data_IF_364301526033
#
_entry.id   IF_364301526033
#
_cell.length_a   1.000
_cell.length_b   1.000
_cell.length_c   1.000
_cell.angle_alpha   90.00
_cell.angle_beta   90.00
_cell.angle_gamma   90.00
#
_symmetry.space_group_name_H-M   'P 1'
#
loop_
_entity.id
_entity.type
_entity.pdbx_description
1 polymer ?
2 polymer ?
3 polymer ?
4 non-polymer ?
5 water ?
#
loop_
_entity_poly.entity_id
_entity_poly.type
_entity_poly.pdbx_seq_one_letter_code
_entity_poly.pdbx_strand_id
2 'polydeoxyribonucleotide' '(DA)(DG)(DG)(DG)(DG)(DG)(DG)(DA)(DA)(DA)(DT)(DC)(DC)(DC)(DC)(DC)(DC)(DT)' ?
3 'polydeoxyribonucleotide' '(DA)(DG)(DG)(DG)(DG)(DG)(DG)(DA)(DT)(DT)(DT)(DC)(DC)(DC)(DC)(DC)(DC)(DT)' ?
#
# COMPACT_ATOMS: atom_id res chain seq x y z
N UNK A 3 14.12 18.97 -23.45
CA UNK A 3 14.76 17.84 -22.76
C UNK A 3 14.38 16.49 -23.36
N UNK A 4 14.68 16.28 -24.64
CA UNK A 4 14.30 15.03 -25.31
C UNK A 4 15.22 13.87 -24.94
N UNK A 5 16.20 14.08 -24.07
CA UNK A 5 17.08 13.02 -23.59
C UNK A 5 17.14 13.07 -22.07
N UNK A 6 17.16 11.89 -21.46
CA UNK A 6 17.49 11.79 -20.05
C UNK A 6 19.01 11.79 -19.88
N UNK A 7 19.49 12.48 -18.85
CA UNK A 7 20.89 12.34 -18.52
C UNK A 7 21.14 10.93 -17.99
N UNK A 8 22.41 10.54 -17.93
CA UNK A 8 22.69 9.18 -17.50
C UNK A 8 22.37 8.98 -16.02
N UNK A 9 22.39 10.02 -15.20
CA UNK A 9 22.00 9.85 -13.81
C UNK A 9 20.49 9.77 -13.65
N UNK A 10 19.73 10.42 -14.53
CA UNK A 10 18.29 10.18 -14.55
C UNK A 10 17.96 8.77 -15.01
N UNK A 11 18.80 8.19 -15.88
CA UNK A 11 18.63 6.80 -16.28
C UNK A 11 18.91 5.87 -15.11
N UNK A 12 19.90 6.22 -14.27
CA UNK A 12 20.17 5.40 -13.09
C UNK A 12 18.97 5.40 -12.14
N UNK A 13 18.23 6.49 -12.09
CA UNK A 13 17.01 6.49 -11.30
C UNK A 13 15.97 5.56 -11.91
N UNK A 14 15.85 5.56 -13.24
CA UNK A 14 14.91 4.67 -13.92
C UNK A 14 15.18 3.20 -13.59
N UNK A 15 16.45 2.79 -13.57
CA UNK A 15 16.78 1.40 -13.27
C UNK A 15 16.62 1.06 -11.79
N UNK A 16 16.63 2.06 -10.92
CA UNK A 16 16.60 1.82 -9.48
C UNK A 16 15.27 2.16 -8.83
N UNK A 17 14.30 2.64 -9.60
CA UNK A 17 13.03 3.01 -9.00
C UNK A 17 12.45 1.80 -8.28
N UNK A 18 12.00 1.95 -7.04
CA UNK A 18 11.54 0.80 -6.27
C UNK A 18 10.29 0.20 -6.88
N UNK A 19 10.04 -1.06 -6.52
CA UNK A 19 8.85 -1.75 -6.96
C UNK A 19 9.14 -2.73 -8.09
N UNK A 20 8.08 -3.45 -8.47
CA UNK A 20 8.11 -4.46 -9.52
C UNK A 20 7.17 -3.96 -10.62
N UNK A 21 7.74 -3.46 -11.71
CA UNK A 21 6.94 -2.72 -12.67
C UNK A 21 7.44 -2.96 -14.09
N UNK A 22 6.66 -2.41 -15.02
CA UNK A 22 6.90 -2.63 -16.43
C UNK A 22 5.61 -2.33 -17.20
N UNK A 23 5.64 -2.68 -18.48
CA UNK A 23 4.47 -2.43 -19.31
C UNK A 23 4.29 -3.55 -20.31
N UNK A 24 3.07 -3.64 -20.83
CA UNK A 24 2.66 -4.64 -21.79
C UNK A 24 1.83 -3.96 -22.88
N UNK A 25 1.85 -4.54 -24.10
CA UNK A 25 1.11 -3.94 -25.20
C UNK A 25 -0.36 -4.40 -25.12
N UNK A 26 -1.16 -3.98 -26.11
CA UNK A 26 -2.59 -4.30 -26.16
C UNK A 26 -2.88 -5.79 -26.11
N UNK A 27 -1.90 -6.64 -26.38
CA UNK A 27 -2.08 -8.09 -26.27
C UNK A 27 -1.52 -8.66 -24.97
N UNK A 28 -1.10 -7.80 -24.04
CA UNK A 28 -0.47 -8.26 -22.80
C UNK A 28 0.84 -9.02 -23.08
N UNK A 29 1.54 -8.62 -24.12
CA UNK A 29 2.91 -9.08 -24.33
C UNK A 29 3.86 -8.08 -23.69
N UNK A 30 4.82 -8.59 -22.93
CA UNK A 30 5.71 -7.73 -22.17
C UNK A 30 6.58 -6.89 -23.11
N UNK A 31 6.51 -5.57 -22.95
CA UNK A 31 7.41 -4.67 -23.65
C UNK A 31 8.66 -4.39 -22.81
N UNK A 32 8.48 -4.01 -21.55
CA UNK A 32 9.59 -3.76 -20.66
C UNK A 32 9.27 -4.30 -19.27
N UNK A 33 10.30 -4.74 -18.57
CA UNK A 33 10.16 -5.20 -17.20
C UNK A 33 11.42 -4.82 -16.44
N UNK A 34 11.26 -4.26 -15.25
CA UNK A 34 12.44 -3.76 -14.55
C UNK A 34 13.17 -4.92 -13.88
N UNK A 35 14.38 -4.63 -13.38
CA UNK A 35 15.22 -5.71 -12.90
C UNK A 35 14.58 -6.44 -11.73
N UNK A 36 13.86 -5.72 -10.87
CA UNK A 36 13.24 -6.35 -9.71
C UNK A 36 12.19 -7.36 -10.14
N UNK A 37 11.38 -7.01 -11.15
CA UNK A 37 10.31 -7.91 -11.58
C UNK A 37 10.86 -9.15 -12.26
N UNK A 38 11.85 -8.97 -13.14
CA UNK A 38 12.48 -10.11 -13.77
C UNK A 38 12.96 -11.13 -12.77
N UNK A 39 13.56 -10.68 -11.67
CA UNK A 39 14.09 -11.63 -10.68
C UNK A 39 12.95 -12.27 -9.91
N UNK A 40 11.93 -11.49 -9.55
CA UNK A 40 10.76 -12.03 -8.86
C UNK A 40 10.12 -13.17 -9.65
N UNK A 41 10.14 -13.08 -10.98
CA UNK A 41 9.49 -14.06 -11.84
C UNK A 41 10.40 -15.23 -12.20
N UNK A 42 11.72 -15.06 -12.06
CA UNK A 42 12.62 -16.17 -12.31
C UNK A 42 13.60 -15.93 -13.45
N UNK A 43 13.57 -14.74 -14.02
CA UNK A 43 14.47 -14.35 -15.10
C UNK A 43 15.56 -13.44 -14.51
N UNK A 44 16.76 -14.02 -14.33
CA UNK A 44 17.88 -13.25 -13.81
C UNK A 44 18.16 -12.00 -14.64
N UNK A 45 17.90 -12.06 -15.94
CA UNK A 45 18.03 -10.90 -16.83
C UNK A 45 16.64 -10.53 -17.35
N UNK A 46 16.17 -9.34 -16.97
CA UNK A 46 14.77 -8.99 -17.22
C UNK A 46 14.46 -8.81 -18.70
N UNK A 47 15.48 -8.57 -19.53
CA UNK A 47 15.21 -8.43 -20.96
C UNK A 47 14.52 -9.67 -21.52
N UNK A 48 14.75 -10.83 -20.89
CA UNK A 48 14.08 -12.06 -21.32
C UNK A 48 12.56 -12.00 -21.13
N UNK A 49 12.04 -11.04 -20.37
CA UNK A 49 10.60 -10.87 -20.26
C UNK A 49 9.98 -10.41 -21.57
N UNK A 50 10.76 -9.71 -22.41
CA UNK A 50 10.19 -9.04 -23.57
C UNK A 50 9.77 -10.07 -24.61
N UNK A 51 8.58 -9.88 -25.16
CA UNK A 51 8.03 -10.81 -26.11
C UNK A 51 7.21 -11.93 -25.50
N UNK A 52 7.27 -12.11 -24.18
CA UNK A 52 6.52 -13.16 -23.50
C UNK A 52 5.21 -12.62 -22.96
N UNK A 53 4.27 -13.53 -22.74
CA UNK A 53 3.05 -13.22 -22.03
C UNK A 53 3.14 -13.75 -20.60
N UNK A 54 2.10 -13.50 -19.82
CA UNK A 54 2.07 -14.01 -18.45
C UNK A 54 2.02 -15.53 -18.40
N UNK A 55 1.60 -16.18 -19.50
CA UNK A 55 1.60 -17.64 -19.49
C UNK A 55 3.01 -18.20 -19.58
N UNK A 56 3.93 -17.45 -20.17
CA UNK A 56 5.23 -17.99 -20.58
C UNK A 56 6.36 -17.68 -19.60
N UNK A 57 6.02 -17.25 -18.37
CA UNK A 57 6.97 -16.90 -17.32
C UNK A 57 7.30 -18.12 -16.48
N UNK A 58 8.58 -18.34 -16.17
CA UNK A 58 9.00 -19.52 -15.39
C UNK A 58 8.65 -19.40 -13.91
N UNK A 59 7.35 -19.27 -13.63
CA UNK A 59 6.87 -18.94 -12.31
C UNK A 59 5.52 -19.59 -12.09
N UNK A 60 5.19 -20.00 -10.87
CA UNK A 60 3.83 -20.52 -10.61
C UNK A 60 2.76 -19.47 -10.82
N UNK A 61 3.12 -18.18 -10.88
CA UNK A 61 2.15 -17.14 -11.19
C UNK A 61 1.51 -17.34 -12.55
N UNK A 62 2.12 -18.14 -13.44
CA UNK A 62 1.52 -18.37 -14.75
C UNK A 62 0.17 -19.06 -14.66
N UNK A 63 -0.16 -19.66 -13.53
CA UNK A 63 -1.46 -20.28 -13.34
C UNK A 63 -2.59 -19.26 -13.26
N UNK A 64 -2.26 -18.00 -12.99
CA UNK A 64 -3.25 -16.92 -12.91
C UNK A 64 -3.14 -15.95 -14.09
N UNK A 65 -2.42 -16.34 -15.14
CA UNK A 65 -2.21 -15.44 -16.28
C UNK A 65 -3.52 -14.93 -16.87
N UNK A 66 -4.58 -15.74 -16.84
CA UNK A 66 -5.85 -15.29 -17.41
C UNK A 66 -6.45 -14.17 -16.59
N UNK A 67 -6.31 -14.23 -15.26
CA UNK A 67 -6.80 -13.12 -14.45
C UNK A 67 -6.03 -11.85 -14.76
N UNK A 68 -4.70 -11.96 -14.89
CA UNK A 68 -3.87 -10.83 -15.27
C UNK A 68 -4.36 -10.19 -16.56
N UNK A 69 -4.58 -10.99 -17.59
CA UNK A 69 -4.98 -10.42 -18.87
C UNK A 69 -6.39 -9.84 -18.80
N UNK A 70 -7.26 -10.47 -18.03
CA UNK A 70 -8.59 -9.90 -17.81
C UNK A 70 -8.49 -8.52 -17.19
N UNK A 71 -7.69 -8.38 -16.12
CA UNK A 71 -7.47 -7.07 -15.52
C UNK A 71 -6.84 -6.11 -16.52
N UNK A 72 -5.89 -6.61 -17.32
CA UNK A 72 -5.28 -5.77 -18.36
C UNK A 72 -6.35 -5.24 -19.33
N UNK A 73 -7.21 -6.13 -19.82
CA UNK A 73 -8.22 -5.69 -20.78
C UNK A 73 -9.18 -4.69 -20.15
N UNK A 74 -9.48 -4.85 -18.86
CA UNK A 74 -10.34 -3.88 -18.19
C UNK A 74 -9.71 -2.48 -18.17
N UNK A 75 -8.40 -2.41 -17.92
CA UNK A 75 -7.72 -1.12 -17.93
C UNK A 75 -7.76 -0.54 -19.35
N UNK A 76 -7.40 -1.35 -20.34
CA UNK A 76 -7.46 -0.90 -21.73
C UNK A 76 -8.88 -0.46 -22.09
N UNK A 77 -9.89 -1.17 -21.60
CA UNK A 77 -11.26 -0.88 -21.96
C UNK A 77 -11.78 0.41 -21.30
N UNK A 78 -11.46 0.61 -20.02
CA UNK A 78 -12.05 1.71 -19.26
C UNK A 78 -11.14 2.91 -19.10
N UNK A 79 -9.83 2.74 -19.25
CA UNK A 79 -8.90 3.80 -18.96
C UNK A 79 -8.70 4.08 -17.49
N UNK A 80 -9.24 3.25 -16.61
CA UNK A 80 -9.10 3.47 -15.17
C UNK A 80 -7.77 2.93 -14.67
N UNK A 81 -7.41 3.35 -13.46
CA UNK A 81 -6.37 2.69 -12.72
C UNK A 81 -7.02 1.63 -11.84
N UNK A 82 -6.35 0.49 -11.68
CA UNK A 82 -6.92 -0.67 -11.03
C UNK A 82 -5.96 -1.17 -9.96
N UNK A 83 -6.49 -1.51 -8.79
CA UNK A 83 -5.71 -2.01 -7.68
C UNK A 83 -6.00 -3.49 -7.52
N UNK A 84 -4.98 -4.32 -7.72
CA UNK A 84 -5.09 -5.77 -7.66
C UNK A 84 -4.30 -6.29 -6.46
N UNK A 85 -4.95 -7.09 -5.63
CA UNK A 85 -4.26 -7.87 -4.61
C UNK A 85 -3.78 -9.19 -5.22
N UNK A 86 -2.52 -9.51 -4.98
CA UNK A 86 -1.88 -10.68 -5.55
C UNK A 86 -1.21 -11.50 -4.46
N UNK A 87 -1.49 -12.79 -4.44
CA UNK A 87 -0.92 -13.72 -3.47
C UNK A 87 -0.52 -14.96 -4.24
N UNK A 88 0.77 -15.28 -4.29
CA UNK A 88 1.26 -16.34 -5.14
C UNK A 88 2.54 -16.91 -4.56
N UNK A 89 2.89 -18.15 -4.91
CA UNK A 89 4.26 -18.63 -4.74
C UNK A 89 5.12 -18.24 -5.94
N UNK A 90 6.41 -18.04 -5.68
CA UNK A 90 7.35 -17.55 -6.68
C UNK A 90 8.57 -18.45 -6.74
N UNK A 91 9.36 -18.37 -7.82
CA UNK A 91 10.47 -19.33 -7.98
C UNK A 91 11.55 -19.22 -6.92
N UNK A 92 11.48 -18.24 -6.02
CA UNK A 92 12.36 -18.21 -4.85
C UNK A 92 11.85 -19.11 -3.74
N UNK A 93 10.84 -19.94 -4.01
CA UNK A 93 10.32 -20.88 -3.04
C UNK A 93 9.51 -20.29 -1.92
N UNK A 94 9.03 -19.06 -2.06
CA UNK A 94 8.28 -18.38 -1.01
C UNK A 94 6.95 -17.87 -1.56
N UNK A 95 5.97 -17.74 -0.68
CA UNK A 95 4.72 -17.06 -1.01
C UNK A 95 4.90 -15.57 -0.75
N UNK A 96 4.27 -14.76 -1.59
CA UNK A 96 4.38 -13.31 -1.48
C UNK A 96 2.99 -12.71 -1.59
N UNK A 97 2.81 -11.54 -1.00
CA UNK A 97 1.60 -10.75 -1.18
C UNK A 97 2.00 -9.41 -1.78
N UNK A 98 1.50 -9.12 -2.98
CA UNK A 98 1.75 -7.85 -3.62
C UNK A 98 0.45 -7.12 -3.88
N UNK A 99 0.54 -5.80 -3.97
CA UNK A 99 -0.50 -4.97 -4.55
C UNK A 99 0.05 -4.47 -5.88
N UNK A 100 -0.56 -4.91 -6.98
CA UNK A 100 -0.22 -4.41 -8.31
C UNK A 100 -1.21 -3.35 -8.73
N UNK A 101 -0.68 -2.18 -9.08
CA UNK A 101 -1.46 -1.09 -9.62
C UNK A 101 -1.28 -1.13 -11.13
N UNK A 102 -2.38 -1.03 -11.87
CA UNK A 102 -2.36 -1.12 -13.31
C UNK A 102 -3.07 0.09 -13.89
N UNK A 103 -2.45 0.73 -14.87
CA UNK A 103 -2.92 1.97 -15.45
C UNK A 103 -2.72 1.90 -16.96
N UNK A 104 -3.40 2.75 -17.72
CA UNK A 104 -3.19 2.76 -19.18
C UNK A 104 -1.79 3.21 -19.54
N UNK A 105 -1.24 2.59 -20.58
CA UNK A 105 0.01 2.99 -21.20
C UNK A 105 -0.35 3.69 -22.52
N UNK A 106 -0.08 4.98 -22.61
CA UNK A 106 -0.52 5.75 -23.76
C UNK A 106 0.63 6.02 -24.71
N UNK A 107 0.27 6.50 -25.92
CA UNK A 107 1.24 6.77 -26.98
C UNK A 107 1.31 8.28 -27.21
N UNK A 108 1.97 8.68 -28.31
CA UNK A 108 2.25 10.10 -28.52
C UNK A 108 0.97 10.93 -28.54
N UNK A 109 -0.09 10.41 -29.17
CA UNK A 109 -1.34 11.14 -29.30
C UNK A 109 -2.35 10.79 -28.21
N UNK A 110 -1.91 10.14 -27.13
CA UNK A 110 -2.78 9.81 -26.01
C UNK A 110 -3.58 8.53 -26.14
N UNK A 111 -3.53 7.86 -27.28
CA UNK A 111 -4.26 6.61 -27.46
C UNK A 111 -3.66 5.51 -26.58
N UNK A 112 -4.53 4.70 -25.99
CA UNK A 112 -4.07 3.59 -25.16
C UNK A 112 -3.42 2.53 -26.03
N UNK A 113 -2.19 2.14 -25.66
CA UNK A 113 -1.42 1.14 -26.40
C UNK A 113 -0.99 -0.02 -25.50
N UNK A 114 -1.55 -0.12 -24.32
CA UNK A 114 -1.24 -1.22 -23.42
C UNK A 114 -1.45 -0.80 -21.98
N UNK A 115 -0.82 -1.54 -21.07
CA UNK A 115 -0.96 -1.29 -19.65
C UNK A 115 0.40 -1.12 -18.98
N UNK A 116 0.38 -0.39 -17.88
CA UNK A 116 1.52 -0.24 -16.98
C UNK A 116 1.17 -0.99 -15.71
N UNK A 117 2.03 -1.89 -15.28
CA UNK A 117 1.84 -2.50 -13.98
C UNK A 117 2.88 -1.97 -12.99
N UNK A 118 2.50 -1.88 -11.73
CA UNK A 118 3.43 -1.42 -10.70
C UNK A 118 3.05 -2.15 -9.42
N UNK A 119 3.94 -3.03 -8.96
CA UNK A 119 3.69 -3.88 -7.82
C UNK A 119 4.57 -3.52 -6.63
N UNK A 120 4.01 -3.64 -5.44
CA UNK A 120 4.74 -3.43 -4.21
C UNK A 120 4.54 -4.62 -3.31
N UNK A 121 5.63 -5.14 -2.76
CA UNK A 121 5.56 -6.26 -1.85
C UNK A 121 5.15 -5.76 -0.48
N UNK A 122 4.11 -6.36 0.11
CA UNK A 122 3.77 -6.01 1.48
C UNK A 122 3.76 -7.22 2.40
N UNK A 123 4.40 -8.33 2.01
CA UNK A 123 4.49 -9.48 2.90
C UNK A 123 5.14 -9.11 4.23
N UNK A 124 6.07 -8.16 4.22
CA UNK A 124 6.76 -7.74 5.43
C UNK A 124 6.76 -6.23 5.57
N UNK A 125 6.02 -5.52 4.74
CA UNK A 125 5.94 -4.06 4.78
C UNK A 125 4.48 -3.61 4.77
N UNK A 126 3.61 -4.35 5.43
CA UNK A 126 2.22 -3.95 5.45
C UNK A 126 2.07 -2.64 6.22
N UNK A 127 1.07 -1.85 5.84
CA UNK A 127 0.89 -0.51 6.38
C UNK A 127 -0.36 -0.44 7.26
N UNK A 128 -0.67 -1.55 7.96
CA UNK A 128 -1.84 -1.56 8.86
C UNK A 128 -1.75 -0.44 9.88
N UNK A 129 -0.55 -0.16 10.40
CA UNK A 129 -0.37 0.82 11.47
C UNK A 129 -0.87 2.21 11.07
N UNK A 130 -1.20 2.43 9.81
CA UNK A 130 -1.72 3.71 9.34
C UNK A 130 -2.91 4.14 10.18
N UNK A 131 -3.85 3.22 10.44
CA UNK A 131 -5.01 3.55 11.24
C UNK A 131 -4.63 3.97 12.65
N UNK A 132 -3.69 3.26 13.27
CA UNK A 132 -3.24 3.64 14.61
C UNK A 132 -2.63 5.03 14.61
N UNK A 133 -1.85 5.36 13.58
CA UNK A 133 -1.20 6.67 13.54
C UNK A 133 -2.21 7.79 13.33
N UNK A 134 -3.25 7.54 12.53
CA UNK A 134 -4.32 8.52 12.36
C UNK A 134 -5.07 8.72 13.67
N UNK A 135 -5.29 7.66 14.44
CA UNK A 135 -6.03 7.82 15.69
C UNK A 135 -5.25 8.65 16.69
N UNK A 136 -3.94 8.39 16.82
CA UNK A 136 -3.14 9.13 17.78
C UNK A 136 -3.03 10.61 17.40
N UNK A 137 -2.76 10.90 16.13
CA UNK A 137 -2.61 12.29 15.70
C UNK A 137 -3.90 13.08 15.81
N UNK A 138 -5.05 12.41 15.84
CA UNK A 138 -6.34 13.08 15.92
C UNK A 138 -6.98 12.99 17.30
N UNK A 139 -6.25 12.44 18.28
CA UNK A 139 -6.79 12.32 19.63
C UNK A 139 -7.90 11.30 19.78
N UNK A 140 -7.85 10.21 19.02
CA UNK A 140 -8.84 9.15 19.10
C UNK A 140 -8.20 7.82 19.52
N UNK A 141 -7.18 7.89 20.36
CA UNK A 141 -6.52 6.70 20.89
C UNK A 141 -6.18 6.98 22.36
N UNK A 142 -5.41 6.08 22.95
CA UNK A 142 -5.01 6.23 24.35
C UNK A 142 -3.54 5.84 24.56
N UNK A 154 13.66 -8.93 23.24
CA UNK A 154 13.30 -9.54 21.96
C UNK A 154 12.14 -10.53 22.11
N UNK A 155 11.37 -10.72 21.05
CA UNK A 155 10.22 -11.61 21.05
C UNK A 155 10.35 -12.66 19.96
N UNK A 156 9.78 -13.84 20.22
CA UNK A 156 9.76 -14.95 19.27
C UNK A 156 8.43 -15.65 19.39
N UNK A 157 7.67 -15.68 18.30
CA UNK A 157 6.34 -16.27 18.27
C UNK A 157 6.35 -17.55 17.45
N UNK A 158 5.50 -18.49 17.84
CA UNK A 158 5.29 -19.68 17.04
C UNK A 158 4.49 -19.31 15.80
N UNK A 159 4.48 -20.22 14.82
CA UNK A 159 3.72 -19.95 13.61
C UNK A 159 2.25 -19.70 13.93
N UNK A 160 1.68 -20.54 14.79
CA UNK A 160 0.26 -20.43 15.10
C UNK A 160 -0.05 -19.16 15.89
N UNK A 161 0.85 -18.77 16.81
CA UNK A 161 0.67 -17.52 17.52
C UNK A 161 0.67 -16.32 16.56
N UNK A 162 1.62 -16.29 15.62
CA UNK A 162 1.69 -15.21 14.64
C UNK A 162 0.38 -15.06 13.87
N UNK A 163 -0.26 -16.18 13.54
CA UNK A 163 -1.55 -16.13 12.85
C UNK A 163 -2.59 -15.41 13.71
N UNK A 164 -2.73 -15.85 14.97
CA UNK A 164 -3.71 -15.24 15.86
C UNK A 164 -3.45 -13.76 16.02
N UNK A 165 -2.19 -13.36 16.22
CA UNK A 165 -1.87 -11.94 16.35
C UNK A 165 -2.29 -11.18 15.10
N UNK A 166 -1.97 -11.72 13.91
CA UNK A 166 -2.39 -11.10 12.67
C UNK A 166 -3.91 -10.90 12.62
N UNK A 167 -4.67 -11.90 13.04
CA UNK A 167 -6.12 -11.76 12.98
C UNK A 167 -6.66 -10.77 14.03
N UNK A 168 -6.03 -10.71 15.21
CA UNK A 168 -6.42 -9.70 16.19
C UNK A 168 -6.11 -8.29 15.69
N UNK A 169 -4.95 -8.11 15.07
CA UNK A 169 -4.57 -6.79 14.59
C UNK A 169 -5.55 -6.26 13.55
N UNK A 170 -6.18 -7.14 12.76
CA UNK A 170 -7.15 -6.69 11.77
C UNK A 170 -8.57 -6.65 12.32
N UNK A 171 -8.73 -6.82 13.63
CA UNK A 171 -10.02 -6.65 14.27
C UNK A 171 -10.95 -7.84 14.22
N UNK A 172 -10.46 -9.04 13.89
CA UNK A 172 -11.35 -10.18 13.82
C UNK A 172 -11.72 -10.65 15.21
N UNK A 173 -12.92 -11.17 15.34
CA UNK A 173 -13.48 -11.61 16.61
C UNK A 173 -13.19 -13.09 16.83
N UNK A 174 -13.31 -13.58 18.08
CA UNK A 174 -12.99 -14.99 18.35
C UNK A 174 -13.71 -15.99 17.44
N UNK A 175 -15.02 -15.84 17.23
CA UNK A 175 -15.72 -16.75 16.35
C UNK A 175 -15.13 -16.72 14.94
N UNK A 176 -14.83 -15.51 14.44
CA UNK A 176 -14.24 -15.39 13.12
C UNK A 176 -12.85 -16.02 13.07
N UNK A 177 -12.01 -15.75 14.08
CA UNK A 177 -10.67 -16.32 14.09
C UNK A 177 -10.72 -17.83 14.17
N UNK A 178 -11.62 -18.38 14.99
CA UNK A 178 -11.74 -19.83 15.08
C UNK A 178 -12.12 -20.44 13.73
N UNK A 179 -13.12 -19.87 13.07
CA UNK A 179 -13.56 -20.39 11.77
C UNK A 179 -12.44 -20.29 10.73
N UNK A 180 -11.73 -19.16 10.70
CA UNK A 180 -10.64 -18.97 9.75
C UNK A 180 -9.53 -20.00 9.96
N UNK A 181 -9.17 -20.27 11.22
CA UNK A 181 -8.04 -21.14 11.54
C UNK A 181 -8.43 -22.61 11.67
N UNK A 182 -9.71 -22.93 11.67
CA UNK A 182 -10.11 -24.32 11.79
C UNK A 182 -9.85 -24.96 13.14
N UNK A 183 -9.94 -24.17 14.21
CA UNK A 183 -9.79 -24.64 15.58
C UNK A 183 -10.93 -24.06 16.40
N UNK A 184 -11.02 -24.48 17.67
CA UNK A 184 -12.06 -23.97 18.55
C UNK A 184 -11.62 -22.67 19.22
N UNK A 185 -12.60 -21.90 19.67
CA UNK A 185 -12.33 -20.66 20.39
C UNK A 185 -11.49 -20.92 21.63
N UNK A 186 -11.71 -22.07 22.28
CA UNK A 186 -10.90 -22.41 23.45
C UNK A 186 -9.42 -22.51 23.08
N UNK A 187 -9.11 -22.97 21.88
CA UNK A 187 -7.72 -22.98 21.44
C UNK A 187 -7.23 -21.58 21.08
N UNK A 188 -8.11 -20.77 20.49
CA UNK A 188 -7.87 -19.35 20.26
C UNK A 188 -8.04 -18.58 21.56
N UNK A 189 -7.44 -19.08 22.62
CA UNK A 189 -7.50 -18.42 23.92
C UNK A 189 -6.24 -18.85 24.64
N UNK A 190 -5.92 -20.14 24.51
CA UNK A 190 -4.59 -20.62 24.83
C UNK A 190 -3.64 -20.30 23.70
N UNK A 191 -3.77 -19.06 23.19
CA UNK A 191 -2.90 -18.49 22.18
C UNK A 191 -2.85 -17.00 22.44
N UNK A 192 -4.03 -16.38 22.54
CA UNK A 192 -4.11 -15.01 23.02
C UNK A 192 -3.53 -14.90 24.43
N UNK A 193 -3.65 -15.95 25.23
CA UNK A 193 -3.03 -15.93 26.55
C UNK A 193 -1.51 -15.94 26.45
N UNK A 194 -0.96 -16.82 25.60
CA UNK A 194 0.49 -16.85 25.46
C UNK A 194 0.99 -15.58 24.77
N UNK A 195 0.22 -15.00 23.85
CA UNK A 195 0.62 -13.72 23.27
C UNK A 195 0.58 -12.61 24.31
N UNK A 196 -0.46 -12.59 25.15
CA UNK A 196 -0.52 -11.59 26.21
C UNK A 196 0.68 -11.68 27.12
N UNK A 197 1.19 -12.89 27.35
CA UNK A 197 2.34 -13.11 28.22
C UNK A 197 3.62 -12.51 27.64
N UNK A 198 4.09 -13.04 26.52
CA UNK A 198 5.38 -12.61 25.99
C UNK A 198 5.37 -11.18 25.50
N UNK A 199 4.20 -10.56 25.34
CA UNK A 199 4.12 -9.12 25.06
C UNK A 199 3.96 -8.29 26.33
N UNK A 200 3.77 -8.92 27.48
CA UNK A 200 3.58 -8.17 28.72
C UNK A 200 2.34 -7.31 28.72
N UNK A 201 1.25 -7.80 28.14
CA UNK A 201 0.00 -7.05 28.06
C UNK A 201 -1.01 -7.61 29.04
N UNK A 202 -1.74 -6.72 29.69
CA UNK A 202 -2.73 -7.17 30.65
C UNK A 202 -4.07 -7.48 29.99
N UNK A 203 -4.42 -6.74 28.94
CA UNK A 203 -5.68 -6.96 28.24
C UNK A 203 -5.40 -7.23 26.76
N UNK A 204 -6.37 -7.89 26.13
CA UNK A 204 -6.30 -8.08 24.68
C UNK A 204 -6.21 -6.74 23.96
N UNK A 205 -6.80 -5.69 24.54
CA UNK A 205 -6.68 -4.36 23.96
C UNK A 205 -5.24 -3.87 24.01
N UNK A 206 -4.59 -4.03 25.15
CA UNK A 206 -3.21 -3.57 25.28
C UNK A 206 -2.25 -4.40 24.42
N UNK A 207 -2.59 -5.68 24.17
CA UNK A 207 -1.76 -6.49 23.31
C UNK A 207 -1.77 -5.96 21.88
N UNK A 208 -2.94 -5.56 21.39
CA UNK A 208 -3.05 -5.02 20.04
C UNK A 208 -2.24 -3.73 19.92
N UNK A 209 -2.40 -2.82 20.90
CA UNK A 209 -1.67 -1.56 20.85
C UNK A 209 -0.16 -1.77 20.94
N UNK A 210 0.28 -2.61 21.88
CA UNK A 210 1.71 -2.88 22.03
C UNK A 210 2.30 -3.50 20.78
N UNK A 211 1.66 -4.56 20.27
CA UNK A 211 2.16 -5.23 19.07
C UNK A 211 2.22 -4.28 17.88
N UNK A 212 1.20 -3.43 17.73
CA UNK A 212 1.22 -2.41 16.69
C UNK A 212 2.44 -1.51 16.80
N UNK A 213 2.82 -1.14 18.02
CA UNK A 213 3.99 -0.29 18.20
C UNK A 213 5.29 -1.07 18.10
N UNK A 214 5.27 -2.39 18.31
CA UNK A 214 6.44 -3.21 18.01
C UNK A 214 6.58 -3.51 16.53
N UNK A 215 5.65 -3.04 15.70
CA UNK A 215 5.75 -3.19 14.26
C UNK A 215 5.11 -4.43 13.66
N UNK A 216 4.33 -5.18 14.43
CA UNK A 216 3.72 -6.40 13.92
C UNK A 216 2.58 -6.12 12.96
N UNK A 217 2.10 -4.89 12.88
CA UNK A 217 1.19 -4.52 11.81
C UNK A 217 1.79 -4.61 10.42
N UNK A 218 3.11 -4.73 10.32
CA UNK A 218 3.74 -4.84 9.01
C UNK A 218 3.80 -6.27 8.50
N UNK A 219 3.55 -7.28 9.36
CA UNK A 219 3.79 -8.69 9.06
C UNK A 219 2.53 -9.32 8.50
N UNK A 220 2.69 -10.12 7.45
CA UNK A 220 1.66 -11.06 7.00
C UNK A 220 2.22 -12.47 7.14
N UNK A 221 1.76 -13.26 8.11
CA UNK A 221 2.32 -14.59 8.31
C UNK A 221 2.13 -15.43 7.06
N UNK A 222 3.23 -15.86 6.46
CA UNK A 222 3.15 -16.61 5.21
C UNK A 222 2.59 -18.01 5.40
N UNK A 223 2.33 -18.42 6.64
CA UNK A 223 1.53 -19.63 6.88
C UNK A 223 0.07 -19.44 6.47
N UNK A 224 -0.39 -18.21 6.34
CA UNK A 224 -1.75 -17.92 5.88
C UNK A 224 -1.82 -17.73 4.38
N UNK A 225 -0.69 -17.76 3.67
CA UNK A 225 -0.63 -17.62 2.23
C UNK A 225 -0.54 -19.05 1.66
N UNK A 226 -1.69 -19.61 1.31
CA UNK A 226 -1.76 -21.00 0.89
C UNK A 226 -2.55 -21.23 -0.38
N UNK A 227 -3.24 -20.23 -0.92
CA UNK A 227 -3.97 -20.34 -2.17
C UNK A 227 -3.64 -19.13 -3.04
N UNK A 228 -3.43 -19.36 -4.33
CA UNK A 228 -3.12 -18.25 -5.22
C UNK A 228 -4.37 -17.38 -5.42
N UNK A 229 -4.14 -16.08 -5.51
CA UNK A 229 -5.22 -15.09 -5.54
C UNK A 229 -4.78 -13.89 -6.35
N UNK A 230 -5.67 -13.43 -7.23
CA UNK A 230 -5.43 -12.22 -8.03
C UNK A 230 -6.80 -11.57 -8.24
N UNK A 231 -7.16 -10.68 -7.33
CA UNK A 231 -8.50 -10.11 -7.26
C UNK A 231 -8.38 -8.59 -7.31
N UNK A 232 -9.28 -7.96 -8.06
CA UNK A 232 -9.35 -6.50 -8.12
C UNK A 232 -10.04 -5.98 -6.86
N UNK A 233 -9.34 -5.12 -6.11
CA UNK A 233 -9.93 -4.52 -4.90
C UNK A 233 -10.74 -3.27 -5.22
N UNK A 234 -10.32 -2.48 -6.20
CA UNK A 234 -11.03 -1.26 -6.57
C UNK A 234 -10.42 -0.71 -7.85
N UNK A 235 -11.08 0.34 -8.36
CA UNK A 235 -10.60 1.06 -9.53
C UNK A 235 -11.09 2.50 -9.41
N UNK A 236 -10.42 3.41 -10.13
CA UNK A 236 -10.83 4.81 -10.07
C UNK A 236 -10.39 5.53 -11.33
N UNK A 237 -11.08 6.64 -11.58
CA UNK A 237 -10.74 7.48 -12.71
C UNK A 237 -9.37 8.12 -12.53
N UNK A 238 -8.68 8.32 -13.64
CA UNK A 238 -7.41 9.03 -13.68
C UNK A 238 -7.69 10.44 -14.15
N UNK A 239 -7.49 11.48 -13.30
CA UNK A 239 -7.73 12.88 -13.63
C UNK A 239 -6.71 13.42 -14.63
N UNK B 3 23.30 -1.85 -22.57
CA UNK B 3 22.51 -0.77 -23.18
C UNK B 3 22.68 0.56 -22.49
N UNK B 4 23.58 1.41 -22.99
CA UNK B 4 23.76 2.76 -22.46
C UNK B 4 22.57 3.66 -22.75
N UNK B 5 21.65 3.24 -23.62
CA UNK B 5 20.49 4.02 -24.01
C UNK B 5 19.21 3.26 -23.71
N UNK B 6 18.18 4.00 -23.33
CA UNK B 6 16.82 3.51 -23.36
C UNK B 6 16.22 3.83 -24.73
N UNK B 7 15.51 2.87 -25.31
CA UNK B 7 14.72 3.19 -26.49
C UNK B 7 13.68 4.24 -26.13
N UNK B 8 13.14 4.89 -27.16
CA UNK B 8 12.19 5.96 -26.88
C UNK B 8 10.91 5.45 -26.23
N UNK B 9 10.48 4.21 -26.54
CA UNK B 9 9.27 3.68 -25.92
C UNK B 9 9.48 3.41 -24.44
N UNK B 10 10.66 2.91 -24.08
CA UNK B 10 10.99 2.76 -22.66
C UNK B 10 11.03 4.11 -21.95
N UNK B 11 11.51 5.15 -22.63
CA UNK B 11 11.52 6.49 -22.03
C UNK B 11 10.10 6.98 -21.78
N UNK B 12 9.15 6.59 -22.64
CA UNK B 12 7.75 6.94 -22.41
C UNK B 12 7.22 6.27 -21.15
N UNK B 13 7.73 5.07 -20.83
CA UNK B 13 7.38 4.44 -19.55
C UNK B 13 7.88 5.29 -18.38
N UNK B 14 9.12 5.79 -18.49
CA UNK B 14 9.68 6.68 -17.47
C UNK B 14 8.73 7.82 -17.16
N UNK B 15 8.30 8.55 -18.18
CA UNK B 15 7.43 9.69 -17.97
C UNK B 15 6.00 9.30 -17.63
N UNK B 16 5.64 8.01 -17.65
CA UNK B 16 4.25 7.63 -17.44
C UNK B 16 4.02 6.76 -16.21
N UNK B 17 5.06 6.20 -15.60
CA UNK B 17 4.91 5.43 -14.38
C UNK B 17 3.99 6.15 -13.40
N UNK B 18 3.23 5.43 -12.59
CA UNK B 18 2.32 6.09 -11.64
C UNK B 18 3.08 6.68 -10.47
N UNK B 19 2.36 7.33 -9.55
CA UNK B 19 2.96 7.81 -8.32
C UNK B 19 3.67 9.14 -8.46
N UNK B 20 4.27 9.56 -7.33
CA UNK B 20 4.95 10.83 -7.21
C UNK B 20 6.36 10.53 -6.71
N UNK B 21 7.37 10.82 -7.53
CA UNK B 21 8.67 10.24 -7.21
C UNK B 21 9.80 11.08 -7.79
N UNK B 22 11.00 10.72 -7.37
CA UNK B 22 12.21 11.40 -7.78
C UNK B 22 13.36 11.00 -6.89
N UNK B 23 14.41 11.80 -6.89
CA UNK B 23 15.55 11.49 -6.04
C UNK B 23 16.23 12.78 -5.59
N UNK B 24 16.95 12.64 -4.48
CA UNK B 24 17.76 13.70 -3.88
C UNK B 24 19.12 13.12 -3.53
N UNK B 25 20.10 14.02 -3.41
CA UNK B 25 21.46 13.58 -3.14
C UNK B 25 21.71 13.55 -1.63
N UNK B 26 22.97 13.36 -1.24
CA UNK B 26 23.33 13.28 0.18
C UNK B 26 22.88 14.49 1.00
N UNK B 27 22.71 15.64 0.38
CA UNK B 27 22.18 16.79 1.10
C UNK B 27 20.65 16.91 1.01
N UNK B 28 19.96 15.92 0.45
CA UNK B 28 18.51 16.00 0.27
C UNK B 28 18.15 17.23 -0.55
N UNK B 29 18.96 17.52 -1.54
CA UNK B 29 18.61 18.53 -2.53
C UNK B 29 18.19 17.80 -3.80
N UNK B 30 17.11 18.26 -4.41
CA UNK B 30 16.44 17.48 -5.44
C UNK B 30 17.32 17.37 -6.69
N UNK B 31 17.47 16.15 -7.19
CA UNK B 31 18.13 15.87 -8.44
C UNK B 31 17.14 15.69 -9.58
N UNK B 32 16.00 15.07 -9.30
CA UNK B 32 14.96 14.91 -10.31
C UNK B 32 13.61 14.71 -9.63
N UNK B 33 12.56 15.25 -10.23
CA UNK B 33 11.19 15.00 -9.82
C UNK B 33 10.35 14.77 -11.06
N UNK B 34 9.38 13.86 -10.96
CA UNK B 34 8.51 13.65 -12.10
C UNK B 34 7.39 14.70 -12.09
N UNK B 35 6.66 14.76 -13.19
CA UNK B 35 5.65 15.80 -13.35
C UNK B 35 4.57 15.69 -12.29
N UNK B 36 4.16 14.46 -11.94
CA UNK B 36 3.13 14.28 -10.93
C UNK B 36 3.54 14.93 -9.61
N UNK B 37 4.78 14.69 -9.17
CA UNK B 37 5.22 15.30 -7.91
C UNK B 37 5.34 16.81 -8.06
N UNK B 38 5.82 17.28 -9.22
CA UNK B 38 5.92 18.71 -9.44
C UNK B 38 4.59 19.42 -9.26
N UNK B 39 3.53 18.86 -9.84
CA UNK B 39 2.21 19.50 -9.74
C UNK B 39 1.62 19.36 -8.35
N UNK B 40 1.88 18.23 -7.68
CA UNK B 40 1.41 18.03 -6.32
C UNK B 40 2.02 19.06 -5.38
N UNK B 41 3.31 19.36 -5.57
CA UNK B 41 4.03 20.29 -4.72
C UNK B 41 3.90 21.73 -5.20
N UNK B 42 3.14 21.97 -6.27
CA UNK B 42 2.83 23.31 -6.73
C UNK B 42 3.71 23.88 -7.83
N UNK B 43 4.27 23.05 -8.70
CA UNK B 43 5.16 23.49 -9.76
C UNK B 43 4.62 23.04 -11.10
N UNK B 44 4.37 23.98 -12.01
CA UNK B 44 3.94 23.61 -13.35
C UNK B 44 5.04 22.87 -14.11
N UNK B 45 6.30 23.26 -13.90
CA UNK B 45 7.44 22.64 -14.55
C UNK B 45 8.21 21.86 -13.49
N UNK B 46 8.12 20.52 -13.56
CA UNK B 46 8.72 19.68 -12.53
C UNK B 46 10.22 19.87 -12.41
N UNK B 47 10.88 20.36 -13.47
CA UNK B 47 12.32 20.54 -13.41
C UNK B 47 12.72 21.68 -12.47
N UNK B 48 11.80 22.59 -12.16
CA UNK B 48 12.07 23.62 -11.16
C UNK B 48 12.35 23.05 -9.78
N UNK B 49 11.98 21.78 -9.54
CA UNK B 49 12.36 21.13 -8.29
C UNK B 49 13.87 20.97 -8.19
N UNK B 50 14.55 20.72 -9.33
CA UNK B 50 15.96 20.41 -9.30
C UNK B 50 16.73 21.52 -8.61
N UNK B 51 17.65 21.12 -7.72
CA UNK B 51 18.49 21.99 -6.90
C UNK B 51 17.73 22.71 -5.79
N UNK B 52 16.47 22.37 -5.56
CA UNK B 52 15.74 22.83 -4.37
C UNK B 52 15.75 21.76 -3.28
N UNK B 53 15.59 22.21 -2.04
CA UNK B 53 15.33 21.32 -0.91
C UNK B 53 13.85 21.34 -0.57
N UNK B 54 13.45 20.39 0.29
CA UNK B 54 12.07 20.34 0.74
C UNK B 54 11.63 21.63 1.43
N UNK B 55 12.57 22.40 2.01
CA UNK B 55 12.21 23.68 2.62
C UNK B 55 11.77 24.71 1.59
N UNK B 56 12.33 24.63 0.37
CA UNK B 56 12.19 25.69 -0.63
C UNK B 56 11.08 25.41 -1.64
N UNK B 57 10.06 24.63 -1.25
CA UNK B 57 9.00 24.31 -2.20
C UNK B 57 7.72 25.07 -1.84
N UNK B 58 6.96 25.55 -2.84
CA UNK B 58 5.80 26.41 -2.59
C UNK B 58 4.56 25.65 -2.12
N UNK B 59 4.74 24.82 -1.10
CA UNK B 59 3.69 23.95 -0.59
C UNK B 59 3.72 23.96 0.93
N UNK B 60 2.55 23.84 1.58
CA UNK B 60 2.54 23.74 3.05
C UNK B 60 3.36 22.58 3.58
N UNK B 61 3.74 21.62 2.72
CA UNK B 61 4.61 20.54 3.13
C UNK B 61 5.97 21.02 3.61
N UNK B 62 6.37 22.24 3.25
CA UNK B 62 7.68 22.73 3.67
C UNK B 62 7.79 22.82 5.19
N UNK B 63 6.65 22.95 5.89
CA UNK B 63 6.66 22.97 7.35
C UNK B 63 7.13 21.65 7.94
N UNK B 64 7.16 20.59 7.14
CA UNK B 64 7.62 19.27 7.55
C UNK B 64 8.96 18.91 6.91
N UNK B 65 9.64 19.88 6.32
CA UNK B 65 10.88 19.57 5.60
C UNK B 65 11.91 18.91 6.50
N UNK B 66 11.96 19.30 7.77
CA UNK B 66 12.90 18.69 8.70
C UNK B 66 12.64 17.20 8.86
N UNK B 67 11.37 16.79 8.94
CA UNK B 67 11.09 15.37 9.09
C UNK B 67 11.49 14.59 7.85
N UNK B 68 11.26 15.15 6.66
CA UNK B 68 11.67 14.49 5.44
C UNK B 68 13.18 14.27 5.43
N UNK B 69 13.94 15.28 5.83
CA UNK B 69 15.38 15.18 5.78
C UNK B 69 15.88 14.20 6.82
N UNK B 70 15.26 14.21 7.99
CA UNK B 70 15.60 13.22 9.01
C UNK B 70 15.34 11.81 8.50
N UNK B 71 14.24 11.61 7.76
CA UNK B 71 14.00 10.30 7.18
C UNK B 71 15.06 9.96 6.13
N UNK B 72 15.41 10.94 5.29
CA UNK B 72 16.44 10.74 4.26
C UNK B 72 17.78 10.36 4.90
N UNK B 73 18.17 11.06 5.98
CA UNK B 73 19.44 10.73 6.62
C UNK B 73 19.42 9.31 7.17
N UNK B 74 18.26 8.85 7.64
CA UNK B 74 18.17 7.50 8.19
C UNK B 74 18.37 6.46 7.09
N UNK B 75 17.71 6.65 5.95
CA UNK B 75 17.90 5.76 4.80
C UNK B 75 19.36 5.79 4.36
N UNK B 76 19.95 6.98 4.29
CA UNK B 76 21.32 7.11 3.81
C UNK B 76 22.30 6.41 4.74
N UNK B 77 22.08 6.54 6.04
CA UNK B 77 23.09 6.01 6.97
C UNK B 77 22.90 4.53 7.20
N UNK B 78 21.66 4.05 7.25
CA UNK B 78 21.38 2.66 7.57
C UNK B 78 21.35 1.76 6.35
N UNK B 79 21.17 2.33 5.16
CA UNK B 79 20.98 1.53 3.97
C UNK B 79 19.65 0.84 3.89
N UNK B 80 18.86 0.84 4.97
CA UNK B 80 17.53 0.26 4.96
C UNK B 80 16.59 1.17 4.19
N UNK B 81 15.52 0.59 3.67
CA UNK B 81 14.47 1.37 3.04
C UNK B 81 13.27 1.39 3.97
N UNK B 82 12.47 2.45 3.85
CA UNK B 82 11.40 2.73 4.80
C UNK B 82 10.15 3.11 4.06
N UNK B 83 9.03 3.05 4.77
CA UNK B 83 7.73 3.48 4.26
C UNK B 83 7.18 4.53 5.21
N UNK B 84 6.78 5.67 4.67
CA UNK B 84 6.36 6.82 5.44
C UNK B 84 4.89 7.11 5.15
N UNK B 85 4.10 7.27 6.20
CA UNK B 85 2.75 7.81 6.08
C UNK B 85 2.82 9.34 6.08
N UNK B 86 2.23 9.95 5.06
CA UNK B 86 2.25 11.40 4.91
C UNK B 86 0.84 11.92 4.76
N UNK B 87 0.51 12.93 5.57
CA UNK B 87 -0.79 13.61 5.56
C UNK B 87 -0.49 15.11 5.60
N UNK B 88 -0.87 15.82 4.55
CA UNK B 88 -0.50 17.22 4.43
C UNK B 88 -1.57 17.96 3.65
N UNK B 89 -1.67 19.28 3.81
CA UNK B 89 -2.38 20.10 2.82
C UNK B 89 -1.43 20.49 1.70
N UNK B 90 -1.99 20.61 0.49
CA UNK B 90 -1.21 20.86 -0.71
C UNK B 90 -1.72 22.09 -1.43
N UNK B 91 -0.89 22.70 -2.29
CA UNK B 91 -1.28 23.98 -2.90
C UNK B 91 -2.57 23.94 -3.70
N UNK B 92 -3.05 22.74 -4.08
CA UNK B 92 -4.35 22.65 -4.73
C UNK B 92 -5.51 23.01 -3.80
N UNK B 93 -5.26 23.16 -2.50
CA UNK B 93 -6.27 23.54 -1.54
C UNK B 93 -6.81 22.41 -0.69
N UNK B 94 -6.50 21.16 -1.02
CA UNK B 94 -7.04 20.00 -0.32
C UNK B 94 -5.97 19.34 0.54
N UNK B 95 -6.42 18.38 1.35
CA UNK B 95 -5.54 17.50 2.11
C UNK B 95 -5.40 16.18 1.38
N UNK B 96 -4.20 15.62 1.39
CA UNK B 96 -3.93 14.34 0.76
C UNK B 96 -3.09 13.49 1.71
N UNK B 97 -3.36 12.19 1.69
CA UNK B 97 -2.57 11.22 2.42
C UNK B 97 -1.83 10.36 1.40
N UNK B 98 -0.54 10.13 1.66
CA UNK B 98 0.31 9.35 0.78
C UNK B 98 1.07 8.33 1.61
N UNK B 99 1.62 7.34 0.91
CA UNK B 99 2.65 6.46 1.46
C UNK B 99 3.91 6.64 0.62
N UNK B 100 4.95 7.22 1.23
CA UNK B 100 6.20 7.47 0.53
C UNK B 100 7.22 6.38 0.88
N UNK B 101 7.64 5.63 -0.14
CA UNK B 101 8.73 4.67 0.02
C UNK B 101 10.03 5.40 -0.23
N UNK B 102 11.02 5.15 0.62
CA UNK B 102 12.32 5.79 0.49
C UNK B 102 13.39 4.72 0.54
N UNK B 103 14.27 4.71 -0.45
CA UNK B 103 15.30 3.70 -0.60
C UNK B 103 16.61 4.38 -0.96
N UNK B 104 17.75 3.74 -0.68
CA UNK B 104 19.02 4.36 -1.04
C UNK B 104 19.18 4.45 -2.55
N UNK B 105 19.72 5.57 -2.98
CA UNK B 105 20.05 5.79 -4.39
C UNK B 105 21.55 5.55 -4.52
N UNK B 106 21.92 4.57 -5.32
CA UNK B 106 23.31 4.13 -5.37
C UNK B 106 23.98 4.55 -6.67
N UNK B 107 25.28 4.81 -6.56
CA UNK B 107 26.07 5.26 -7.69
C UNK B 107 26.51 4.05 -8.52
N UNK B 108 27.37 4.29 -9.51
CA UNK B 108 27.69 3.30 -10.52
C UNK B 108 28.48 2.13 -9.93
N UNK B 109 28.81 2.21 -8.64
CA UNK B 109 29.61 1.17 -7.99
C UNK B 109 29.00 0.68 -6.69
N UNK B 110 27.78 1.10 -6.35
CA UNK B 110 27.10 0.62 -5.17
C UNK B 110 27.10 1.57 -3.99
N UNK B 111 27.98 2.56 -3.98
CA UNK B 111 28.03 3.52 -2.89
C UNK B 111 26.76 4.36 -2.85
N UNK B 112 26.28 4.67 -1.65
CA UNK B 112 25.06 5.46 -1.52
C UNK B 112 25.35 6.91 -1.85
N UNK B 113 24.57 7.48 -2.75
CA UNK B 113 24.71 8.87 -3.15
C UNK B 113 23.43 9.67 -2.94
N UNK B 114 22.46 9.13 -2.23
CA UNK B 114 21.26 9.92 -2.00
C UNK B 114 20.07 9.02 -1.70
N UNK B 115 18.90 9.58 -1.96
CA UNK B 115 17.61 9.00 -1.61
C UNK B 115 16.71 8.94 -2.83
N UNK B 116 15.98 7.84 -2.98
CA UNK B 116 14.88 7.73 -3.95
C UNK B 116 13.58 7.70 -3.16
N UNK B 117 12.66 8.61 -3.48
CA UNK B 117 11.34 8.59 -2.89
C UNK B 117 10.33 8.15 -3.94
N UNK B 118 9.28 7.45 -3.50
CA UNK B 118 8.17 7.06 -4.36
C UNK B 118 6.88 7.14 -3.55
N UNK B 119 6.07 8.14 -3.85
CA UNK B 119 4.78 8.34 -3.19
C UNK B 119 3.63 7.76 -3.97
N UNK B 120 2.73 7.09 -3.26
CA UNK B 120 1.47 6.61 -3.78
C UNK B 120 0.31 7.22 -2.99
N UNK B 121 -0.71 7.68 -3.70
CA UNK B 121 -1.95 8.08 -3.04
C UNK B 121 -2.46 6.93 -2.18
N UNK B 122 -3.07 7.27 -1.05
CA UNK B 122 -3.51 6.22 -0.13
C UNK B 122 -4.53 5.31 -0.78
N UNK B 123 -5.34 5.84 -1.70
CA UNK B 123 -6.38 5.04 -2.33
C UNK B 123 -5.84 4.01 -3.31
N UNK B 124 -4.59 4.16 -3.75
CA UNK B 124 -3.91 3.15 -4.53
C UNK B 124 -3.13 2.16 -3.66
N UNK B 125 -3.38 2.14 -2.36
CA UNK B 125 -2.74 1.21 -1.44
C UNK B 125 -3.82 0.40 -0.72
N UNK B 126 -3.37 -0.67 -0.08
CA UNK B 126 -4.27 -1.58 0.61
C UNK B 126 -3.85 -1.66 2.08
N UNK B 127 -4.83 -1.50 2.97
CA UNK B 127 -4.60 -1.61 4.40
C UNK B 127 -5.41 -2.78 4.95
N UNK B 128 -6.68 -2.53 5.31
CA UNK B 128 -7.49 -3.58 5.92
C UNK B 128 -7.97 -4.62 4.92
N UNK B 129 -7.92 -4.32 3.62
CA UNK B 129 -8.33 -5.32 2.63
C UNK B 129 -7.38 -6.51 2.62
N UNK B 130 -6.17 -6.35 3.16
CA UNK B 130 -5.22 -7.46 3.23
C UNK B 130 -5.76 -8.58 4.11
N UNK B 131 -6.14 -8.25 5.35
CA UNK B 131 -6.67 -9.27 6.24
C UNK B 131 -8.06 -9.71 5.83
N UNK B 132 -8.82 -8.82 5.19
CA UNK B 132 -10.13 -9.19 4.69
C UNK B 132 -10.05 -10.35 3.70
N UNK B 133 -9.02 -10.35 2.83
CA UNK B 133 -8.91 -11.37 1.80
C UNK B 133 -8.10 -12.57 2.23
N UNK B 134 -7.12 -12.38 3.11
CA UNK B 134 -6.44 -13.54 3.71
C UNK B 134 -7.45 -14.44 4.42
N UNK B 135 -8.44 -13.84 5.10
CA UNK B 135 -9.47 -14.65 5.77
C UNK B 135 -10.34 -15.38 4.76
N UNK B 136 -10.62 -14.73 3.62
CA UNK B 136 -11.48 -15.33 2.60
C UNK B 136 -10.88 -16.57 1.97
N UNK B 137 -9.64 -16.92 2.29
CA UNK B 137 -8.99 -18.10 1.72
C UNK B 137 -9.37 -19.38 2.46
N UNK B 138 -10.58 -19.40 3.06
CA UNK B 138 -11.11 -20.57 3.74
C UNK B 138 -12.51 -20.81 3.18
N UNK B 139 -12.63 -21.79 2.29
CA UNK B 139 -13.85 -22.01 1.53
C UNK B 139 -13.61 -21.73 0.06
N UNK B 140 -14.41 -20.85 -0.55
CA UNK B 140 -14.15 -20.40 -1.92
C UNK B 140 -14.95 -19.13 -2.22
N UNK B 141 -14.27 -18.07 -2.65
CA UNK B 141 -14.89 -16.83 -3.10
C UNK B 141 -14.81 -16.72 -4.62
N UNK B 142 -15.31 -15.60 -5.15
CA UNK B 142 -15.25 -15.30 -6.56
C UNK B 142 -14.77 -13.86 -6.74
N UNK B 143 -14.14 -13.60 -7.89
CA UNK B 143 -13.47 -12.32 -8.16
C UNK B 143 -14.14 -11.67 -9.38
N UNK B 144 -14.89 -10.58 -9.14
CA UNK B 144 -15.50 -9.80 -10.20
C UNK B 144 -15.69 -8.38 -9.68
N UNK B 145 -14.97 -7.42 -10.24
CA UNK B 145 -15.05 -6.03 -9.80
C UNK B 145 -16.32 -5.37 -10.35
N UNK B 146 -16.74 -4.31 -9.67
CA UNK B 146 -17.93 -3.56 -10.07
C UNK B 146 -17.56 -2.15 -10.50
N UNK B 154 -24.63 5.28 -5.50
CA UNK B 154 -23.63 5.88 -4.63
C UNK B 154 -24.07 5.84 -3.16
N UNK B 155 -23.36 6.58 -2.31
CA UNK B 155 -23.59 6.56 -0.87
C UNK B 155 -22.88 7.74 -0.23
N UNK B 156 -23.55 8.39 0.73
CA UNK B 156 -22.96 9.51 1.45
C UNK B 156 -23.12 9.32 2.95
N UNK B 157 -22.04 9.63 3.67
CA UNK B 157 -21.97 9.46 5.11
C UNK B 157 -21.68 10.80 5.78
N UNK B 158 -22.25 11.00 6.96
CA UNK B 158 -21.96 12.19 7.74
C UNK B 158 -20.55 12.12 8.31
N UNK B 159 -20.10 13.24 8.87
CA UNK B 159 -18.78 13.29 9.48
C UNK B 159 -18.63 12.21 10.54
N UNK B 160 -19.60 12.12 11.47
CA UNK B 160 -19.48 11.14 12.54
C UNK B 160 -19.74 9.73 12.06
N UNK B 161 -20.62 9.55 11.07
CA UNK B 161 -20.80 8.22 10.49
C UNK B 161 -19.50 7.71 9.90
N UNK B 162 -18.73 8.60 9.26
CA UNK B 162 -17.46 8.18 8.67
C UNK B 162 -16.44 7.82 9.74
N UNK B 163 -16.35 8.61 10.81
CA UNK B 163 -15.41 8.30 11.88
C UNK B 163 -15.74 6.97 12.54
N UNK B 164 -17.02 6.73 12.82
CA UNK B 164 -17.41 5.48 13.48
C UNK B 164 -17.08 4.29 12.58
N UNK B 165 -17.42 4.39 11.29
CA UNK B 165 -17.06 3.31 10.36
C UNK B 165 -15.56 3.08 10.36
N UNK B 166 -14.78 4.15 10.25
CA UNK B 166 -13.33 4.04 10.29
C UNK B 166 -12.87 3.22 11.50
N UNK B 167 -13.36 3.57 12.70
CA UNK B 167 -12.96 2.85 13.90
C UNK B 167 -13.48 1.41 13.92
N UNK B 168 -14.68 1.17 13.39
CA UNK B 168 -15.20 -0.20 13.31
C UNK B 168 -14.33 -1.08 12.43
N UNK B 169 -13.90 -0.58 11.28
CA UNK B 169 -13.16 -1.43 10.36
C UNK B 169 -11.81 -1.85 10.91
N UNK B 170 -11.24 -1.06 11.83
CA UNK B 170 -10.00 -1.43 12.50
C UNK B 170 -10.24 -2.25 13.75
N UNK B 171 -11.49 -2.68 13.98
CA UNK B 171 -11.79 -3.57 15.10
C UNK B 171 -11.95 -2.90 16.45
N UNK B 172 -12.15 -1.58 16.48
CA UNK B 172 -12.36 -0.87 17.73
C UNK B 172 -13.75 -1.19 18.28
N UNK B 173 -13.79 -1.65 19.53
CA UNK B 173 -15.04 -2.06 20.15
C UNK B 173 -15.85 -0.85 20.62
N UNK B 174 -17.17 -1.01 20.81
CA UNK B 174 -18.01 0.15 21.19
C UNK B 174 -17.53 0.90 22.42
N UNK B 175 -17.05 0.19 23.45
CA UNK B 175 -16.53 0.88 24.62
C UNK B 175 -15.37 1.79 24.26
N UNK B 176 -14.51 1.34 23.34
CA UNK B 176 -13.38 2.14 22.87
C UNK B 176 -13.87 3.33 22.06
N UNK B 177 -14.81 3.10 21.13
CA UNK B 177 -15.29 4.17 20.27
C UNK B 177 -15.99 5.26 21.08
N UNK B 178 -16.80 4.86 22.06
CA UNK B 178 -17.54 5.84 22.86
C UNK B 178 -16.59 6.70 23.68
N UNK B 179 -15.49 6.14 24.18
CA UNK B 179 -14.55 6.93 24.96
C UNK B 179 -13.80 7.94 24.10
N UNK B 180 -13.29 7.50 22.94
CA UNK B 180 -12.44 8.39 22.14
C UNK B 180 -13.24 9.49 21.43
N UNK B 181 -14.55 9.32 21.26
CA UNK B 181 -15.38 10.32 20.61
C UNK B 181 -16.15 11.19 21.60
N UNK B 182 -16.05 10.90 22.90
CA UNK B 182 -16.74 11.68 23.89
C UNK B 182 -18.24 11.53 23.91
N UNK B 183 -18.77 10.43 23.36
CA UNK B 183 -20.21 10.22 23.31
C UNK B 183 -20.57 8.95 24.07
N UNK B 184 -21.87 8.71 24.21
CA UNK B 184 -22.38 7.53 24.89
C UNK B 184 -22.25 6.29 24.02
N UNK B 185 -22.17 5.12 24.67
CA UNK B 185 -22.18 3.86 23.95
C UNK B 185 -23.48 3.70 23.18
N UNK B 186 -24.58 4.17 23.76
CA UNK B 186 -25.86 4.13 23.07
C UNK B 186 -25.87 5.02 21.83
N UNK B 187 -25.09 6.11 21.87
CA UNK B 187 -24.95 6.96 20.70
C UNK B 187 -24.22 6.24 19.59
N UNK B 188 -23.17 5.49 19.94
CA UNK B 188 -22.44 4.70 18.96
C UNK B 188 -23.36 3.67 18.33
N UNK B 189 -24.14 2.95 19.16
CA UNK B 189 -25.07 1.96 18.63
C UNK B 189 -26.00 2.59 17.60
N UNK B 190 -26.45 3.82 17.85
CA UNK B 190 -27.27 4.52 16.87
C UNK B 190 -26.56 4.73 15.55
N UNK B 191 -25.25 4.97 15.59
CA UNK B 191 -24.50 5.18 14.35
C UNK B 191 -24.25 3.86 13.63
N UNK B 192 -24.00 2.79 14.37
CA UNK B 192 -23.91 1.48 13.75
C UNK B 192 -25.22 1.12 13.07
N UNK B 193 -26.35 1.45 13.70
CA UNK B 193 -27.65 1.23 13.06
C UNK B 193 -27.80 2.08 11.80
N UNK B 194 -27.42 3.36 11.87
CA UNK B 194 -27.53 4.22 10.70
C UNK B 194 -26.59 3.75 9.60
N UNK B 195 -25.40 3.26 9.96
CA UNK B 195 -24.48 2.71 8.96
C UNK B 195 -25.01 1.39 8.42
N UNK B 196 -25.50 0.52 9.31
CA UNK B 196 -26.06 -0.75 8.88
C UNK B 196 -27.21 -0.54 7.89
N UNK B 197 -27.93 0.56 8.04
CA UNK B 197 -29.02 0.87 7.12
C UNK B 197 -28.50 1.34 5.77
N UNK B 198 -27.53 2.25 5.76
CA UNK B 198 -27.06 2.84 4.51
C UNK B 198 -26.35 1.82 3.63
N UNK B 199 -25.65 0.85 4.23
CA UNK B 199 -24.99 -0.19 3.46
C UNK B 199 -25.89 -1.36 3.11
N UNK B 200 -27.15 -1.33 3.55
CA UNK B 200 -28.03 -2.46 3.35
C UNK B 200 -27.55 -3.71 4.06
N UNK B 201 -27.05 -3.57 5.28
CA UNK B 201 -26.50 -4.68 6.04
C UNK B 201 -27.49 -5.12 7.11
N UNK B 202 -27.55 -6.44 7.33
CA UNK B 202 -28.40 -6.97 8.39
C UNK B 202 -27.70 -6.99 9.73
N UNK B 203 -26.44 -7.41 9.76
CA UNK B 203 -25.67 -7.51 10.98
C UNK B 203 -24.44 -6.60 10.92
N UNK B 204 -23.84 -6.39 12.08
CA UNK B 204 -22.59 -5.63 12.14
C UNK B 204 -21.48 -6.32 11.36
N UNK B 205 -21.36 -7.64 11.51
CA UNK B 205 -20.34 -8.37 10.77
C UNK B 205 -20.55 -8.22 9.27
N UNK B 206 -21.81 -8.18 8.82
CA UNK B 206 -22.08 -7.98 7.40
C UNK B 206 -21.75 -6.56 6.97
N UNK B 207 -21.95 -5.60 7.86
CA UNK B 207 -21.56 -4.21 7.57
C UNK B 207 -20.06 -4.10 7.32
N UNK B 208 -19.26 -4.75 8.17
CA UNK B 208 -17.81 -4.74 7.97
C UNK B 208 -17.45 -5.29 6.59
N UNK B 209 -18.14 -6.35 6.18
CA UNK B 209 -17.83 -7.00 4.91
C UNK B 209 -18.17 -6.10 3.73
N UNK B 210 -19.39 -5.56 3.71
CA UNK B 210 -19.80 -4.66 2.63
C UNK B 210 -18.90 -3.43 2.54
N UNK B 211 -18.52 -2.86 3.69
CA UNK B 211 -17.72 -1.64 3.66
C UNK B 211 -16.31 -1.91 3.15
N UNK B 212 -15.72 -3.04 3.53
CA UNK B 212 -14.40 -3.38 3.00
C UNK B 212 -14.44 -3.63 1.50
N UNK B 213 -15.53 -4.22 0.99
CA UNK B 213 -15.63 -4.46 -0.44
C UNK B 213 -15.80 -3.17 -1.24
N UNK B 214 -16.30 -2.11 -0.62
CA UNK B 214 -16.48 -0.84 -1.31
C UNK B 214 -15.35 0.16 -1.03
N UNK B 215 -14.21 -0.31 -0.52
CA UNK B 215 -13.00 0.50 -0.49
C UNK B 215 -12.72 1.24 0.80
N UNK B 216 -13.57 1.10 1.81
CA UNK B 216 -13.38 1.87 3.03
C UNK B 216 -12.21 1.40 3.88
N UNK B 217 -11.61 0.26 3.56
CA UNK B 217 -10.47 -0.23 4.32
C UNK B 217 -9.20 0.55 4.11
N UNK B 218 -9.14 1.39 3.07
CA UNK B 218 -7.97 2.25 2.82
C UNK B 218 -8.42 3.69 2.61
N UNK B 219 -9.46 4.09 3.34
CA UNK B 219 -10.02 5.42 3.30
C UNK B 219 -9.81 6.07 4.67
N UNK B 220 -9.26 7.28 4.67
CA UNK B 220 -9.21 8.10 5.88
C UNK B 220 -10.24 9.21 5.71
N UNK B 221 -11.28 9.27 6.54
CA UNK B 221 -12.33 10.27 6.35
C UNK B 221 -11.78 11.68 6.44
N UNK B 222 -12.33 12.58 5.60
CA UNK B 222 -11.82 13.95 5.49
C UNK B 222 -11.73 14.62 6.85
N UNK B 223 -12.67 14.34 7.75
CA UNK B 223 -12.68 14.94 9.08
C UNK B 223 -11.49 14.52 9.95
N UNK B 224 -10.68 13.55 9.51
CA UNK B 224 -9.47 13.16 10.22
C UNK B 224 -8.21 13.52 9.45
N UNK B 225 -8.32 14.30 8.37
CA UNK B 225 -7.15 14.89 7.72
C UNK B 225 -6.95 16.32 8.24
N UNK B 226 -6.67 16.40 9.54
CA UNK B 226 -6.63 17.66 10.27
C UNK B 226 -5.22 18.12 10.60
N UNK B 227 -4.32 17.19 10.90
CA UNK B 227 -2.97 17.51 11.36
C UNK B 227 -1.94 16.96 10.38
N UNK B 228 -0.91 17.76 10.10
CA UNK B 228 0.21 17.29 9.30
C UNK B 228 0.96 16.17 10.04
N UNK B 229 1.41 15.18 9.29
CA UNK B 229 2.05 13.99 9.84
C UNK B 229 3.04 13.42 8.83
N UNK B 230 4.20 12.97 9.33
CA UNK B 230 5.16 12.27 8.48
C UNK B 230 5.90 11.26 9.37
N UNK B 231 5.34 10.05 9.49
CA UNK B 231 5.84 9.01 10.38
C UNK B 231 6.35 7.84 9.56
N UNK B 232 7.46 7.26 10.01
CA UNK B 232 7.99 6.02 9.44
C UNK B 232 7.26 4.84 10.08
N UNK B 233 6.58 4.06 9.25
CA UNK B 233 5.91 2.85 9.71
C UNK B 233 6.92 1.73 9.97
N UNK B 234 6.85 1.12 11.14
CA UNK B 234 7.85 0.14 11.52
C UNK B 234 7.68 -1.16 10.75
N UNK B 235 8.79 -1.71 10.28
CA UNK B 235 8.82 -3.04 9.70
C UNK B 235 9.92 -3.85 10.38
N UNK B 236 9.91 -5.16 10.14
CA UNK B 236 10.92 -6.06 10.68
C UNK B 236 11.97 -6.37 9.61
N UNK B 237 12.71 -5.31 9.24
CA UNK B 237 13.73 -5.36 8.18
C UNK B 237 13.15 -5.87 6.85
#
# INVERSE_FOLDING_TARGET
MKPNHLTLEQISLFKQLPGYWGCKDLNSVFVYANQAYGELIGLKRAEDCIGRTDFEMPSPTAACAAEFQQQDRYVIETGHSVKVLDIHPYPDGHWHAHIFTKTPWRDSQGKIQGTIFFGQDLTDTAILEVGHWVCRATGLSTSTTFKSVADRDTLKLTARESEVLFLLLYGKKPQHIARVMGISIKTVEGYEAKLRSKFGALSKDQLIDLALDRGFGSVIPKTLLRKQLSVVLSDHTIPKKVDVVAQLLEHHHHHH
MKPNHLTLEQISLFKQLPGYWGCKDLNSVFVYANQAYGELIGLKRAEDCIGRTDFEMPSPTAACAAEFQQQDRYVIETGHSVKVLDIHPYPDGHWHAHIFTKTPWRDSQGKIQGTIFFGQDLTDTAILEVGHWVCRATGLSTSTTFKSVADRDTLKLTARESEVLFLLLYGKKPQHIARVMGISIKTVEGYEAKLRSKFGALSKDQLIDLALDRGFGSVIPKTLLRKQLSVVLSDHTIPKKVDVVAQLLEHHHHHH
#
